data_IF_735019107961
#
_entry.id   IF_735019107961
#
_cell.length_a   1.000
_cell.length_b   1.000
_cell.length_c   1.000
_cell.angle_alpha   90.00
_cell.angle_beta   90.00
_cell.angle_gamma   90.00
#
_symmetry.space_group_name_H-M   'P 1'
#
loop_
_entity.id
_entity.type
_entity.pdbx_description
1 polymer ?
#
# COMPACT_ATOMS: atom_id res chain seq x y z
N UNK A 1 19.63 30.27 -30.65
CA UNK A 1 18.89 30.82 -29.69
C UNK A 1 19.01 30.08 -28.07
N UNK A 2 19.34 30.33 -27.50
CA UNK A 2 19.42 30.00 -25.88
C UNK A 2 18.03 29.24 -25.48
N UNK A 3 17.60 27.87 -25.02
CA UNK A 3 16.35 27.71 -24.82
C UNK A 3 16.34 28.26 -23.50
N UNK A 4 17.09 29.05 -22.68
CA UNK A 4 16.97 29.86 -21.33
C UNK A 4 16.54 31.18 -21.88
N UNK A 5 16.45 31.44 -22.93
CA UNK A 5 16.14 32.91 -23.06
C UNK A 5 14.55 32.97 -24.08
N UNK A 6 14.37 32.00 -24.61
CA UNK A 6 12.82 31.82 -25.29
C UNK A 6 11.89 32.07 -24.02
N UNK A 7 12.38 31.24 -22.79
CA UNK A 7 11.51 30.82 -21.70
C UNK A 7 11.78 31.81 -21.14
N UNK A 8 12.68 33.17 -20.56
CA UNK A 8 12.40 34.06 -20.06
C UNK A 8 11.72 35.42 -20.31
N UNK A 9 11.64 35.45 -22.00
CA UNK A 9 11.11 36.31 -22.87
C UNK A 9 9.60 35.61 -22.83
N UNK A 10 9.53 34.63 -22.57
CA UNK A 10 7.67 34.12 -22.19
C UNK A 10 7.19 34.13 -20.96
N UNK A 11 8.02 34.55 -20.31
CA UNK A 11 7.64 34.76 -18.56
C UNK A 11 6.49 36.68 -18.36
N UNK A 12 6.46 37.38 -19.15
CA UNK A 12 5.49 38.57 -18.99
C UNK A 12 4.34 37.82 -19.82
N UNK A 13 4.39 37.53 -21.26
CA UNK A 13 3.42 36.81 -21.32
C UNK A 13 2.40 36.29 -20.70
N UNK A 14 2.78 35.17 -20.45
CA UNK A 14 2.48 34.40 -19.02
C UNK A 14 1.59 34.92 -17.68
N UNK A 15 2.66 36.06 -17.01
CA UNK A 15 2.06 36.97 -16.41
C UNK A 15 0.87 37.77 -16.64
N UNK A 16 0.63 38.20 -17.71
CA UNK A 16 -0.50 38.77 -18.69
C UNK A 16 -2.03 37.82 -18.70
N UNK A 17 -1.21 36.95 -19.15
CA UNK A 17 -2.33 35.34 -19.07
C UNK A 17 -3.06 35.09 -17.91
N UNK A 18 -2.10 34.98 -17.03
CA UNK A 18 -2.91 34.97 -15.47
C UNK A 18 -3.56 35.74 -15.19
N UNK A 19 -3.54 37.25 -15.55
CA UNK A 19 -3.97 38.84 -15.16
C UNK A 19 -5.16 38.56 -15.44
N UNK A 20 -5.19 38.36 -17.00
CA UNK A 20 -6.69 38.18 -17.92
C UNK A 20 -7.03 37.24 -17.39
N UNK A 21 -6.69 36.24 -16.36
CA UNK A 21 -7.30 34.89 -15.96
C UNK A 21 -7.73 34.41 -17.36
N UNK A 22 -7.23 34.07 -18.15
CA UNK A 22 -7.27 33.13 -19.66
C UNK A 22 -5.95 31.64 -18.82
N UNK A 23 -6.27 31.02 -18.04
CA UNK A 23 -5.63 29.84 -17.57
C UNK A 23 -5.29 28.85 -18.38
N UNK A 24 -5.67 28.53 -19.64
CA UNK A 24 -6.08 27.49 -20.60
C UNK A 24 -4.58 28.23 -20.97
N UNK A 25 -5.03 29.40 -22.14
CA UNK A 25 -3.83 29.86 -22.99
C UNK A 25 -2.60 29.83 -21.99
N UNK A 26 -2.20 30.30 -20.23
CA UNK A 26 -1.19 30.41 -19.86
C UNK A 26 -0.87 28.77 -20.00
N UNK A 27 -0.98 27.63 -19.61
CA UNK A 27 -0.92 26.46 -19.61
C UNK A 27 -0.50 25.78 -20.84
N UNK A 28 -1.41 26.18 -21.68
CA UNK A 28 -0.63 25.44 -23.37
C UNK A 28 0.88 26.24 -23.86
N UNK A 29 0.60 27.12 -23.58
CA UNK A 29 1.96 28.34 -23.48
C UNK A 29 2.87 27.94 -22.86
N UNK A 30 2.83 27.35 -21.38
CA UNK A 30 4.28 26.79 -20.55
C UNK A 30 4.28 25.26 -21.33
N UNK A 31 3.48 24.79 -21.86
CA UNK A 31 3.51 23.80 -22.26
C UNK A 31 4.62 23.45 -23.33
N UNK A 32 4.10 24.45 -24.68
CA UNK A 32 4.49 24.46 -25.76
C UNK A 32 6.12 24.74 -25.60
N UNK A 33 6.43 26.17 -24.73
CA UNK A 33 8.09 26.51 -24.10
C UNK A 33 8.98 25.12 -23.63
N UNK A 34 8.11 24.43 -22.48
CA UNK A 34 8.76 23.39 -21.81
C UNK A 34 8.95 22.11 -22.63
N UNK A 35 8.50 21.93 -23.45
CA UNK A 35 8.51 21.02 -24.69
C UNK A 35 9.83 21.09 -25.31
N UNK A 36 9.92 22.29 -25.40
CA UNK A 36 11.37 22.57 -26.30
C UNK A 36 12.55 22.53 -25.62
N UNK A 37 12.27 22.83 -24.20
CA UNK A 37 13.45 23.14 -23.14
C UNK A 37 14.35 22.50 -22.74
N UNK A 38 15.67 22.15 -22.88
CA UNK A 38 16.74 21.15 -22.10
C UNK A 38 16.00 20.37 -21.04
N UNK A 39 16.62 19.54 -20.95
CA UNK A 39 15.93 18.64 -20.00
C UNK A 39 16.53 19.47 -18.36
N UNK A 40 17.33 20.10 -17.96
CA UNK A 40 18.29 20.88 -16.95
C UNK A 40 17.03 21.87 -16.72
N UNK A 41 16.91 22.75 -18.05
CA UNK A 41 16.05 23.83 -17.64
C UNK A 41 14.94 23.22 -16.92
N UNK A 42 14.11 22.21 -17.41
CA UNK A 42 13.00 21.67 -16.89
C UNK A 42 12.87 21.37 -15.73
N UNK A 43 13.88 20.37 -15.68
CA UNK A 43 14.45 20.11 -13.30
C UNK A 43 14.52 21.29 -12.80
N UNK A 44 15.04 22.28 -13.03
CA UNK A 44 15.51 23.39 -12.70
C UNK A 44 14.25 24.41 -12.45
N UNK A 45 13.13 24.86 -13.18
CA UNK A 45 12.45 25.14 -13.11
C UNK A 45 11.14 24.35 -11.93
N UNK A 46 11.06 23.14 -12.25
CA UNK A 46 9.90 22.14 -11.72
C UNK A 46 10.82 22.52 -10.31
N UNK A 47 12.22 22.12 -9.98
CA UNK A 47 12.43 22.83 -8.52
C UNK A 47 12.05 24.35 -7.96
N UNK A 48 12.12 25.24 -8.45
CA UNK A 48 11.86 26.44 -8.61
C UNK A 48 10.14 26.50 -7.88
N UNK A 49 9.65 25.78 -8.75
CA UNK A 49 7.33 26.06 -8.22
C UNK A 49 7.45 25.43 -6.81
N UNK A 50 8.78 23.82 -6.95
CA UNK A 50 8.06 23.51 -5.51
C UNK A 50 8.56 24.25 -4.33
N UNK A 51 9.62 24.75 -4.36
CA UNK A 51 10.22 25.36 -3.31
C UNK A 51 9.23 26.76 -2.72
N UNK A 52 8.98 27.34 -3.53
CA UNK A 52 7.74 28.42 -3.50
C UNK A 52 6.58 27.75 -2.89
N UNK A 53 6.40 26.49 -3.29
CA UNK A 53 4.82 25.83 -2.65
C UNK A 53 5.27 25.70 -1.46
N UNK A 54 6.28 24.86 -1.31
CA UNK A 54 6.57 23.81 -0.17
C UNK A 54 7.15 25.16 1.63
N UNK A 55 7.75 26.33 1.06
CA UNK A 55 8.12 27.13 1.73
C UNK A 55 7.17 28.33 2.19
N UNK A 56 7.26 28.79 3.29
CA UNK A 56 6.91 30.12 3.14
C UNK A 56 7.94 31.36 2.62
N UNK A 57 7.11 32.25 1.69
CA UNK A 57 7.95 32.85 0.90
C UNK A 57 9.30 33.91 1.22
N UNK A 58 9.57 34.06 2.67
CA UNK A 58 10.58 34.45 3.13
C UNK A 58 12.01 33.38 3.20
N UNK A 59 12.07 32.24 3.30
CA UNK A 59 12.62 31.25 3.57
C UNK A 59 12.67 30.52 2.05
N UNK A 60 11.54 30.75 1.15
CA UNK A 60 11.55 30.22 -0.16
C UNK A 60 12.60 31.14 -1.13
N UNK A 61 12.77 32.68 -1.11
CA UNK A 61 13.46 33.57 -1.89
C UNK A 61 14.98 33.52 -1.31
N UNK A 62 15.13 33.40 0.09
CA UNK A 62 16.45 33.12 0.55
C UNK A 62 16.93 31.75 -0.06
N UNK A 63 16.39 30.63 -0.24
CA UNK A 63 16.67 29.34 -0.71
C UNK A 63 16.65 29.50 -1.90
N UNK A 64 16.10 29.97 -2.88
CA UNK A 64 16.80 30.65 -4.31
C UNK A 64 17.49 31.44 -4.55
N UNK A 65 18.03 32.28 -3.63
CA UNK A 65 19.28 33.44 -3.84
C UNK A 65 20.39 32.21 -3.65
N UNK A 66 20.27 31.65 -2.68
CA UNK A 66 21.52 30.69 -2.76
C UNK A 66 21.79 29.96 -3.55
N UNK A 67 20.41 29.08 -4.23
CA UNK A 67 20.72 28.58 -5.28
C UNK A 67 21.20 29.07 -6.56
N UNK A 68 20.58 30.20 -6.69
CA UNK A 68 20.84 30.94 -8.07
C UNK A 68 22.86 31.69 -7.70
N UNK A 69 23.03 31.93 -6.54
CA UNK A 69 24.74 31.98 -6.27
C UNK A 69 25.79 30.44 -6.37
N UNK A 70 24.79 29.52 -6.49
CA UNK A 70 25.77 28.10 -6.03
C UNK A 70 25.71 27.85 -7.76
N UNK A 71 25.08 28.46 -8.69
CA UNK A 71 24.91 27.91 -10.20
C UNK A 71 25.73 28.19 -10.77
N UNK A 72 26.86 27.08 -11.22
CA UNK A 72 27.93 27.35 -11.85
C UNK A 72 27.29 28.04 -13.50
N UNK A 73 26.10 27.55 -14.38
CA UNK A 73 25.60 27.34 -15.20
C UNK A 73 25.17 29.58 -15.45
N UNK A 74 25.26 30.21 -16.37
CA UNK A 74 24.03 31.31 -16.28
C UNK A 74 23.04 30.97 -16.93
N UNK A 75 22.71 30.44 -17.48
CA UNK A 75 21.36 30.14 -18.18
C UNK A 75 20.44 29.63 -16.99
N UNK A 76 20.82 28.88 -15.96
CA UNK A 76 20.03 28.38 -15.22
C UNK A 76 20.17 29.33 -13.68
N UNK A 77 21.16 30.09 -13.67
CA UNK A 77 21.28 31.51 -13.12
C UNK A 77 20.07 32.15 -13.17
N UNK A 78 20.11 32.66 -14.16
CA UNK A 78 19.01 33.58 -14.62
C UNK A 78 17.55 33.10 -14.60
N UNK A 79 16.90 32.17 -15.02
CA UNK A 79 15.92 31.11 -14.61
C UNK A 79 15.65 31.46 -12.98
N UNK A 80 16.47 30.96 -11.95
CA UNK A 80 16.17 31.13 -10.74
C UNK A 80 15.95 32.56 -10.31
N UNK A 81 16.78 33.26 -10.70
CA UNK A 81 16.32 34.72 -10.49
C UNK A 81 15.20 35.62 -11.18
N UNK A 82 14.64 34.89 -12.17
CA UNK A 82 13.58 35.50 -13.05
C UNK A 82 12.05 34.90 -12.28
N UNK A 83 12.27 33.36 -11.56
CA UNK A 83 11.66 32.98 -10.84
C UNK A 83 11.35 33.88 -9.09
N UNK A 84 12.56 34.76 -8.78
CA UNK A 84 12.12 35.11 -7.40
C UNK A 84 11.58 36.80 -7.33
N UNK A 85 10.05 36.22 -7.25
CA UNK A 85 9.38 37.73 -7.54
C UNK A 85 10.43 38.35 -6.38
N UNK A 86 9.83 40.11 -6.09
CA UNK A 86 10.41 40.80 -5.83
C UNK A 86 9.30 40.62 -4.25
N UNK A 87 8.35 40.82 -4.97
CA UNK A 87 6.56 40.68 -3.85
C UNK A 87 6.30 38.94 -3.87
N UNK A 88 5.86 39.16 -2.66
CA UNK A 88 4.82 37.25 -2.26
C UNK A 88 4.18 37.13 -3.13
N UNK A 89 3.93 35.93 -4.19
CA UNK A 89 2.74 35.45 -4.75
C UNK A 89 1.33 35.11 -4.11
N UNK A 90 2.30 34.31 -3.33
CA UNK A 90 0.84 33.81 -2.06
C UNK A 90 1.05 32.22 -2.21
N UNK A 91 1.79 32.01 -3.14
CA UNK A 91 1.99 30.72 -3.67
C UNK A 91 2.54 28.98 -2.36
N UNK A 92 2.61 30.52 -1.69
CA UNK A 92 2.88 28.87 -0.33
C UNK A 92 1.63 28.30 0.22
N UNK A 93 1.70 26.78 -0.09
CA UNK A 93 0.50 26.20 0.33
C UNK A 93 0.84 25.64 1.68
N UNK A 94 0.23 26.29 2.76
CA UNK A 94 0.55 26.09 4.39
C UNK A 94 0.58 24.46 4.33
N UNK A 95 0.88 23.94 4.77
CA UNK A 95 0.51 22.01 4.62
C UNK A 95 -0.90 21.71 5.65
N UNK A 96 -1.55 22.64 6.47
CA UNK A 96 -2.67 22.56 6.68
C UNK A 96 -3.88 23.12 5.93
N UNK A 97 -3.50 23.93 4.84
CA UNK A 97 -4.12 24.25 3.99
C UNK A 97 -4.15 23.96 2.34
N UNK A 98 -2.90 23.04 2.76
CA UNK A 98 -2.79 22.17 1.19
C UNK A 98 -3.98 21.29 1.12
N UNK A 99 -5.23 21.82 -0.16
CA UNK A 99 -6.07 21.09 -0.51
C UNK A 99 -6.13 19.57 -0.31
N UNK A 100 -6.97 19.89 1.07
CA UNK A 100 -6.68 17.98 1.44
C UNK A 100 -7.05 17.54 0.63
N UNK A 101 -6.10 16.47 -0.17
CA UNK A 101 -6.59 15.98 -1.34
C UNK A 101 -8.02 15.66 -1.61
N UNK A 102 -8.91 15.78 -1.72
CA UNK A 102 -10.45 15.29 -1.72
C UNK A 102 -10.02 13.88 -2.24
N UNK A 103 -9.85 12.61 -1.54
CA UNK A 103 -9.72 11.46 -2.16
C UNK A 103 -10.50 10.88 -2.84
N UNK A 104 -11.86 11.41 -3.24
CA UNK A 104 -12.57 11.47 -4.90
C UNK A 104 -12.59 12.69 -5.26
N UNK A 105 -11.93 12.59 -6.39
CA UNK A 105 -11.70 13.74 -7.43
C UNK A 105 -12.92 14.66 -7.89
N UNK A 106 -12.70 16.30 -7.37
CA UNK A 106 -13.02 17.22 -8.00
C UNK A 106 -13.96 17.38 -9.06
N UNK A 107 -15.10 17.29 -9.28
CA UNK A 107 -16.18 17.79 -10.26
C UNK A 107 -17.36 17.32 -10.19
N UNK A 108 -18.64 17.80 -9.80
CA UNK A 108 -19.50 17.62 -9.55
C UNK A 108 -19.94 16.65 -8.63
N UNK A 109 -19.20 16.04 -7.64
CA UNK A 109 -20.06 14.96 -6.29
C UNK A 109 -20.75 16.15 -5.33
N UNK A 110 -21.77 17.23 -5.65
CA UNK A 110 -23.19 17.25 -4.48
C UNK A 110 -23.03 15.95 -4.12
N UNK A 111 -22.91 16.01 -2.37
CA UNK A 111 -23.61 14.73 -1.91
C UNK A 111 -24.69 14.89 -1.94
N UNK A 112 -25.49 13.46 -2.22
CA UNK A 112 -27.25 13.56 -2.46
C UNK A 112 -27.99 13.91 -1.80
N UNK A 113 -27.66 14.76 -0.56
CA UNK A 113 -28.23 15.81 0.55
C UNK A 113 -28.68 17.50 0.18
N UNK A 114 -27.52 17.77 -0.42
CA UNK A 114 -27.33 19.42 -0.63
C UNK A 114 -27.60 19.21 -2.23
N UNK A 115 -28.22 18.59 -2.92
CA UNK A 115 -29.09 18.40 -4.48
C UNK A 115 -30.82 18.75 -3.79
N UNK A 116 -30.77 20.17 -3.92
CA UNK A 116 -32.28 20.37 -3.75
C UNK A 116 -32.94 19.71 -4.83
N UNK A 117 -34.51 19.00 -4.49
CA UNK A 117 -34.85 18.16 -4.86
C UNK A 117 -35.61 19.35 -5.95
N UNK A 118 -35.24 19.38 -7.14
CA UNK A 118 -35.91 19.50 -8.29
C UNK A 118 -37.45 18.93 -8.44
N UNK A 119 -38.45 20.21 -8.41
CA UNK A 119 -39.85 19.43 -8.77
C UNK A 119 -40.28 18.27 -9.05
N UNK A 120 -39.07 17.82 -10.65
CA UNK A 120 -39.24 16.29 -10.97
C UNK A 120 -39.10 15.04 -9.84
N UNK A 121 -38.19 15.60 -9.36
CA UNK A 121 -37.69 14.31 -8.32
C UNK A 121 -38.83 14.09 -6.87
N UNK A 122 -39.67 15.04 -6.95
CA UNK A 122 -40.86 14.89 -6.30
C UNK A 122 -41.84 14.17 -6.60
N UNK A 123 -42.13 14.22 -8.21
CA UNK A 123 -43.07 13.21 -8.48
C UNK A 123 -42.83 12.37 -8.86
N UNK A 124 -41.59 11.71 -9.10
CA UNK A 124 -41.04 10.19 -9.10
C UNK A 124 -41.12 10.12 -7.86
N UNK A 125 -40.85 10.61 -6.41
CA UNK A 125 -41.19 9.99 -5.45
C UNK A 125 -42.18 9.80 -5.17
N UNK A 126 -43.47 10.35 -5.11
CA UNK A 126 -44.79 10.13 -4.59
C UNK A 126 -45.03 9.06 -5.90
N UNK A 127 -44.65 8.51 -6.88
CA UNK A 127 -45.03 7.40 -7.91
C UNK A 127 -44.47 5.62 -7.36
N UNK A 128 -43.19 6.63 -6.79
CA UNK A 128 -43.12 5.22 -5.90
C UNK A 128 -43.17 4.76 -4.74
N UNK A 129 -43.93 5.50 -4.27
CA UNK A 129 -45.13 5.12 -3.29
C UNK A 129 -45.84 4.22 -3.32
N UNK A 130 -45.67 3.55 -4.62
CA UNK A 130 -46.35 2.02 -5.01
C UNK A 130 -46.47 1.08 -4.21
N UNK A 131 -47.31 0.33 -3.63
CA UNK A 131 -47.99 -0.91 -3.01
C UNK A 131 -46.88 -0.86 -1.62
N UNK A 132 -47.52 -1.32 -0.45
CA UNK A 132 -47.16 -1.58 0.64
C UNK A 132 -46.24 -3.26 0.54
N UNK A 133 -44.65 -2.98 1.11
CA UNK A 133 -43.98 -4.15 1.12
C UNK A 133 -44.89 -5.21 1.99
N UNK A 134 -44.99 -6.53 1.46
CA UNK A 134 -45.28 -7.49 2.63
C UNK A 134 -44.47 -7.65 3.11
N UNK A 135 -44.30 -7.57 4.12
CA UNK A 135 -44.07 -8.02 5.64
C UNK A 135 -43.65 -9.37 5.95
N UNK A 136 -43.47 -9.71 4.40
CA UNK A 136 -43.19 -11.46 4.23
C UNK A 136 -41.59 -10.88 3.58
N UNK A 137 -41.45 -10.35 2.43
CA UNK A 137 -40.30 -9.71 1.82
C UNK A 137 -39.45 -8.40 2.70
N UNK A 138 -39.82 -8.39 3.72
CA UNK A 138 -38.89 -7.12 4.45
C UNK A 138 -38.36 -8.38 5.41
N UNK A 139 -39.19 -9.11 5.74
CA UNK A 139 -38.49 -10.16 7.00
C UNK A 139 -37.57 -10.88 5.99
N UNK A 140 -37.24 -11.70 5.09
CA UNK A 140 -36.65 -11.71 3.86
C UNK A 140 -35.31 -11.43 3.59
N UNK A 141 -35.37 -9.73 3.23
CA UNK A 141 -34.16 -8.49 3.05
C UNK A 141 -33.53 -8.56 4.53
N UNK A 142 -34.33 -8.86 5.83
CA UNK A 142 -33.66 -8.55 7.03
C UNK A 142 -32.63 -9.69 7.28
N UNK A 143 -32.95 -10.93 7.09
CA UNK A 143 -32.74 -12.31 6.75
C UNK A 143 -31.23 -12.46 6.24
N UNK A 144 -31.28 -12.02 5.29
CA UNK A 144 -30.26 -11.57 4.14
C UNK A 144 -29.50 -10.91 4.85
N UNK A 145 -29.73 -9.78 5.09
CA UNK A 145 -28.63 -8.37 5.64
C UNK A 145 -28.24 -9.46 6.61
N UNK A 146 -28.53 -10.12 7.44
CA UNK A 146 -27.80 -10.80 8.33
C UNK A 146 -27.08 -12.17 8.02
N UNK A 147 -27.89 -12.72 7.21
CA UNK A 147 -26.61 -13.28 6.56
C UNK A 147 -25.09 -12.81 6.03
N UNK A 148 -25.47 -11.36 5.45
CA UNK A 148 -24.07 -10.87 4.82
C UNK A 148 -23.07 -10.15 5.86
N UNK A 149 -23.45 -9.92 6.97
CA UNK A 149 -22.87 -9.13 8.10
C UNK A 149 -22.36 -10.70 9.16
N UNK A 150 -22.83 -11.91 8.68
CA UNK A 150 -22.24 -12.68 9.51
C UNK A 150 -21.50 -13.51 9.04
N UNK A 151 -21.60 -13.69 7.45
CA UNK A 151 -20.09 -14.09 6.96
C UNK A 151 -19.08 -13.02 6.61
N UNK A 152 -19.13 -11.43 7.11
CA UNK A 152 -18.03 -10.78 6.97
C UNK A 152 -17.67 -11.53 8.24
N UNK A 153 -18.67 -11.07 9.41
CA UNK A 153 -17.54 -11.31 10.50
C UNK A 153 -16.90 -13.00 10.94
N UNK A 154 -17.70 -13.45 10.42
CA UNK A 154 -16.97 -15.11 10.39
C UNK A 154 -15.69 -15.03 9.55
N UNK A 155 -15.47 -14.36 8.36
CA UNK A 155 -14.58 -13.93 7.85
C UNK A 155 -13.10 -13.07 8.51
N UNK A 156 -13.64 -12.51 9.46
CA UNK A 156 -12.71 -11.60 9.88
C UNK A 156 -12.19 -12.09 11.40
N UNK A 157 -12.80 -13.41 11.94
CA UNK A 157 -12.24 -14.08 13.03
C UNK A 157 -11.17 -15.11 12.75
N UNK A 158 -10.90 -14.80 11.91
CA UNK A 158 -9.54 -15.66 11.33
C UNK A 158 -8.15 -15.41 11.81
N UNK A 159 -8.69 -14.13 11.53
CA UNK A 159 -7.12 -13.50 11.89
C UNK A 159 -6.86 -13.07 12.99
N UNK A 160 -5.87 -13.78 13.72
CA UNK A 160 -5.18 -13.23 15.30
C UNK A 160 -5.44 -12.14 16.03
N UNK A 161 -6.26 -12.01 16.54
CA UNK A 161 -6.78 -10.91 17.61
C UNK A 161 -6.19 -10.82 19.06
N UNK A 162 -4.71 -10.63 18.69
CA UNK A 162 -3.32 -10.52 20.00
C UNK A 162 -2.73 -9.16 19.64
N UNK A 163 -3.59 -7.87 19.17
CA UNK A 163 -2.92 -6.62 19.71
C UNK A 163 -4.30 -5.44 19.38
N UNK A 164 -4.45 -4.98 20.70
CA UNK A 164 -5.10 -3.60 20.66
C UNK A 164 -6.41 -3.67 21.23
N UNK A 165 -6.39 -3.48 22.68
CA UNK A 165 -8.41 -3.50 22.74
C UNK A 165 -8.59 -1.89 23.53
N UNK A 166 -8.06 -1.23 22.70
CA UNK A 166 -8.20 0.23 22.44
C UNK A 166 -8.92 1.15 21.48
N UNK A 167 -9.33 0.38 20.29
CA UNK A 167 -10.04 1.12 19.16
C UNK A 167 -11.32 1.20 19.42
N UNK A 168 -11.32 2.40 19.78
CA UNK A 168 -13.47 3.12 20.45
C UNK A 168 -14.30 2.46 18.77
N UNK A 169 -15.20 2.02 19.60
CA UNK A 169 -15.90 1.47 19.05
C UNK A 169 -17.06 2.85 18.34
N UNK A 170 -16.54 2.81 17.45
CA UNK A 170 -17.24 3.67 16.20
C UNK A 170 -18.64 3.49 16.24
N UNK A 171 -20.07 4.09 16.47
CA UNK A 171 -20.77 4.01 16.47
C UNK A 171 -21.68 3.34 15.32
N UNK A 172 -21.82 2.10 15.34
CA UNK A 172 -22.53 1.53 13.98
C UNK A 172 -23.57 1.81 14.09
N UNK A 173 -23.66 2.55 13.05
CA UNK A 173 -24.96 3.32 12.24
C UNK A 173 -26.21 2.09 12.08
N UNK A 174 -27.23 1.83 12.66
CA UNK A 174 -28.27 1.20 12.79
C UNK A 174 -28.30 -0.17 11.87
N UNK A 175 -27.16 -0.39 10.97
CA UNK A 175 -27.33 -1.33 9.87
C UNK A 175 -26.31 -2.51 10.38
N UNK A 176 -25.27 -1.91 10.76
CA UNK A 176 -24.24 -2.96 11.20
C UNK A 176 -23.27 -3.31 10.73
N UNK A 177 -23.07 -2.26 9.40
CA UNK A 177 -21.79 -2.00 8.60
C UNK A 177 -21.29 -0.65 9.25
N UNK A 178 -19.75 -0.98 9.23
CA UNK A 178 -18.95 0.26 9.02
C UNK A 178 -18.91 0.37 7.48
N UNK A 179 -19.44 2.12 7.83
CA UNK A 179 -19.33 2.81 6.08
C UNK A 179 -17.76 3.34 5.72
N UNK A 180 -17.23 3.39 7.07
CA UNK A 180 -15.81 3.70 6.47
C UNK A 180 -14.81 2.55 6.13
N UNK A 181 -15.06 1.55 6.99
CA UNK A 181 -14.55 0.14 6.43
C UNK A 181 -14.92 -0.32 5.00
N UNK A 182 -15.96 -0.18 4.77
CA UNK A 182 -16.96 -0.85 3.33
C UNK A 182 -16.97 0.16 2.63
N UNK A 183 -16.49 1.50 2.67
CA UNK A 183 -15.93 2.27 1.78
C UNK A 183 -14.60 2.09 0.95
N UNK A 184 -13.54 1.67 1.98
CA UNK A 184 -12.11 1.75 1.62
C UNK A 184 -12.03 -0.37 0.85
N UNK A 185 -12.69 -0.22 -0.42
CA UNK A 185 -12.24 -1.14 -1.08
C UNK A 185 -10.80 -1.60 -0.45
N UNK A 186 -10.88 -2.70 -0.20
CA UNK A 186 -9.53 -3.58 -0.02
C UNK A 186 -8.76 -3.42 -1.00
N UNK A 187 -7.65 -2.43 -1.09
CA UNK A 187 -6.53 -1.91 -1.68
C UNK A 187 -5.37 -2.84 -1.84
N UNK A 188 -5.33 -3.64 -0.99
CA UNK A 188 -4.36 -4.97 -1.05
C UNK A 188 -3.79 -5.39 -1.74
N UNK A 189 -4.27 -4.92 -3.11
CA UNK A 189 -3.88 -6.05 -4.13
C UNK A 189 -1.99 -5.65 -3.96
N UNK A 190 -1.14 -6.55 -4.35
CA UNK A 190 0.19 -6.22 -4.47
C UNK A 190 0.37 -5.51 -6.02
N UNK A 191 1.52 -4.38 -5.41
CA UNK A 191 1.88 -3.36 -5.81
C UNK A 191 2.09 -3.85 -7.71
N UNK A 192 2.61 -3.32 -8.50
CA UNK A 192 2.97 -3.30 -9.89
C UNK A 192 4.72 -3.34 -9.46
N UNK A 193 4.94 -4.58 -10.06
CA UNK A 193 6.40 -5.08 -10.29
C UNK A 193 6.99 -3.93 -11.30
N UNK A 194 6.59 -3.28 -11.72
CA UNK A 194 7.33 -2.25 -12.51
C UNK A 194 7.33 -0.92 -12.09
N UNK A 195 6.44 -0.19 -12.09
CA UNK A 195 6.23 1.06 -10.62
C UNK A 195 6.19 1.21 -9.18
N UNK A 196 6.24 -0.23 -8.76
CA UNK A 196 5.81 0.00 -7.32
C UNK A 196 4.47 0.57 -6.73
N UNK A 197 3.71 1.15 -7.76
CA UNK A 197 2.48 1.70 -7.17
C UNK A 197 1.85 0.71 -6.53
N UNK A 198 0.42 0.95 -5.93
CA UNK A 198 -0.64 -0.04 -5.79
C UNK A 198 -1.53 0.05 -7.08
N UNK A 199 -2.10 -1.49 -7.36
CA UNK A 199 -2.86 -1.42 -8.37
C UNK A 199 -4.73 -1.58 -8.56
N UNK A 200 -4.93 -0.89 -9.12
CA UNK A 200 -6.44 -0.88 -9.22
C UNK A 200 -6.95 -2.57 -9.27
N UNK A 201 -8.11 -3.09 -8.69
CA UNK A 201 -8.92 -4.20 -8.56
C UNK A 201 -8.96 -5.10 -9.95
N UNK A 202 -9.30 -3.78 -10.77
CA UNK A 202 -9.91 -4.17 -12.44
C UNK A 202 -8.06 -4.69 -13.30
N UNK A 203 -6.86 -4.59 -12.41
CA UNK A 203 -5.76 -4.70 -12.85
C UNK A 203 -5.04 -5.94 -12.63
N UNK A 204 -5.67 -6.40 -11.00
CA UNK A 204 -5.93 -8.04 -11.08
C UNK A 204 -6.68 -9.04 -11.04
N UNK A 205 -7.62 -8.89 -12.48
CA UNK A 205 -8.93 -9.71 -13.21
C UNK A 205 -8.74 -9.39 -14.80
N UNK A 206 -7.34 -9.63 -15.09
CA UNK A 206 -7.02 -10.13 -16.44
C UNK A 206 -7.85 -11.16 -16.89
N UNK A 207 -7.91 -10.66 -18.35
CA UNK A 207 -8.39 -12.52 -19.65
C UNK A 207 -7.13 -13.27 -18.98
N UNK A 208 -5.78 -12.90 -19.19
CA UNK A 208 -4.75 -13.67 -18.48
C UNK A 208 -5.12 -14.22 -17.08
N UNK A 209 -5.73 -13.84 -16.21
CA UNK A 209 -5.72 -14.53 -14.52
C UNK A 209 -7.10 -15.33 -15.04
N UNK A 210 -8.37 -14.60 -15.64
CA UNK A 210 -9.38 -15.79 -15.75
C UNK A 210 -9.01 -16.48 -16.33
N UNK A 211 -8.06 -16.70 -17.68
CA UNK A 211 -7.83 -17.94 -18.15
C UNK A 211 -6.88 -18.98 -17.51
N UNK A 212 -6.71 -18.72 -16.33
CA UNK A 212 -5.68 -19.21 -15.41
C UNK A 212 -4.27 -18.79 -15.91
N UNK A 213 -3.63 -18.18 -16.78
CA UNK A 213 -2.25 -17.92 -17.03
C UNK A 213 -1.38 -17.19 -15.82
N UNK A 214 -1.76 -17.25 -14.55
CA UNK A 214 -1.27 -16.20 -13.73
C UNK A 214 -1.38 -14.58 -14.47
N UNK A 215 -0.92 -13.82 -12.87
CA UNK A 215 -1.27 -12.45 -13.15
C UNK A 215 0.28 -11.69 -13.62
N UNK A 216 0.07 -11.05 -14.32
CA UNK A 216 1.01 -10.00 -14.97
C UNK A 216 2.06 -9.28 -13.91
N UNK A 217 1.56 -9.00 -12.66
CA UNK A 217 1.57 -8.16 -12.04
C UNK A 217 1.77 -6.43 -12.20
N UNK A 218 1.13 -6.31 -13.65
CA UNK A 218 1.01 -4.48 -14.05
C UNK A 218 0.42 -3.96 -13.18
N UNK A 219 0.53 -2.56 -13.34
CA UNK A 219 -0.96 -1.33 -13.36
C UNK A 219 -1.18 -0.91 -14.97
N UNK A 220 -2.11 -0.96 -14.79
CA UNK A 220 -2.72 -0.40 -16.12
C UNK A 220 -1.66 0.68 -17.12
N UNK A 221 -1.64 1.88 -16.23
CA UNK A 221 -0.28 2.74 -17.25
C UNK A 221 1.18 1.61 -17.38
N UNK A 222 1.77 1.06 -16.49
CA UNK A 222 2.77 -0.14 -17.24
C UNK A 222 2.37 -0.79 -18.45
N UNK A 223 0.80 -1.37 -18.32
CA UNK A 223 0.77 -2.25 -19.84
C UNK A 223 0.64 -1.42 -21.12
N UNK A 224 0.11 -0.20 -20.97
CA UNK A 224 -0.25 0.32 -22.31
C UNK A 224 1.20 1.15 -22.30
N UNK A 225 2.46 1.44 -21.45
CA UNK A 225 3.64 1.48 -21.60
C UNK A 225 4.65 0.62 -22.47
N UNK A 226 3.96 -0.95 -22.36
CA UNK A 226 4.69 -2.30 -22.62
C UNK A 226 5.71 -2.40 -21.89
N UNK A 227 5.73 -2.31 -20.90
CA UNK A 227 6.60 -2.45 -19.50
C UNK A 227 6.70 -4.24 -19.61
N UNK A 228 7.70 -4.81 -19.19
CA UNK A 228 8.05 -5.99 -19.06
C UNK A 228 6.94 -6.69 -17.45
N UNK A 229 6.29 -7.41 -17.73
CA UNK A 229 5.77 -8.35 -16.65
C UNK A 229 6.37 -9.48 -16.28
N UNK A 230 5.86 -9.88 -14.75
CA UNK A 230 5.35 -11.61 -15.08
C UNK A 230 5.30 -12.40 -16.25
N UNK A 231 6.51 -13.63 -16.64
CA UNK A 231 5.94 -14.03 -17.60
C UNK A 231 4.74 -14.84 -17.42
N UNK A 232 4.01 -15.30 -18.69
CA UNK A 232 3.18 -16.45 -18.79
C UNK A 232 3.20 -17.87 -18.01
N UNK A 233 2.11 -18.10 -17.36
CA UNK A 233 2.44 -19.52 -16.30
C UNK A 233 1.47 -20.78 -17.07
N UNK A 234 2.09 -21.93 -17.69
CA UNK A 234 1.49 -22.96 -17.85
C UNK A 234 0.11 -23.12 -17.50
N UNK A 235 -0.78 -23.10 -17.82
CA UNK A 235 -2.38 -23.36 -16.83
C UNK A 235 -2.43 -25.55 -17.01
N UNK A 236 -2.82 -26.11 -16.18
CA UNK A 236 -3.15 -25.29 -14.56
C UNK A 236 -1.58 -24.77 -13.93
N UNK A 237 -1.95 -23.60 -13.19
CA UNK A 237 -0.51 -23.72 -12.10
C UNK A 237 -1.33 -23.38 -10.82
N UNK A 238 -0.53 -23.85 -9.34
CA UNK A 238 -0.90 -23.51 -8.21
C UNK A 238 -0.29 -22.26 -7.95
N UNK A 239 -1.30 -21.73 -6.57
CA UNK A 239 -0.89 -20.72 -5.69
C UNK A 239 0.65 -20.13 -5.83
N UNK A 240 1.56 -21.31 -5.57
CA UNK A 240 2.81 -21.53 -4.85
C UNK A 240 3.87 -20.97 -6.05
N UNK A 241 3.65 -21.32 -7.48
CA UNK A 241 4.42 -21.31 -8.35
C UNK A 241 3.61 -19.78 -8.92
N UNK A 242 2.74 -19.57 -8.82
CA UNK A 242 2.42 -17.80 -8.99
C UNK A 242 3.15 -17.09 -8.20
N UNK A 243 3.56 -17.24 -6.75
CA UNK A 243 3.82 -16.27 -5.75
C UNK A 243 5.38 -16.44 -6.34
N UNK A 244 6.14 -17.01 -6.20
CA UNK A 244 7.19 -18.14 -6.99
C UNK A 244 8.19 -17.49 -8.61
N UNK A 245 7.01 -17.06 -9.62
CA UNK A 245 7.13 -16.48 -10.67
C UNK A 245 7.41 -15.16 -10.46
N UNK A 246 6.45 -14.39 -9.47
CA UNK A 246 6.59 -13.29 -8.74
C UNK A 246 7.83 -12.82 -8.30
N UNK A 247 8.70 -13.87 -7.44
CA UNK A 247 9.51 -13.32 -6.55
C UNK A 247 10.53 -13.81 -7.42
N UNK A 248 10.90 -14.39 -9.05
CA UNK A 248 11.72 -14.32 -9.40
C UNK A 248 11.59 -13.79 -10.29
N UNK A 249 10.96 -13.00 -10.59
CA UNK A 249 10.63 -11.74 -11.53
C UNK A 249 11.20 -10.10 -10.60
N UNK A 250 10.47 -10.15 -9.54
CA UNK A 250 11.84 -9.49 -8.80
C UNK A 250 12.99 -9.40 -8.73
N UNK A 251 13.67 -10.66 -8.34
CA UNK A 251 15.03 -10.54 -8.55
C UNK A 251 15.77 -10.51 -9.76
N UNK A 252 15.37 -11.03 -10.32
CA UNK A 252 15.84 -10.71 -11.66
C UNK A 252 15.93 -9.14 -12.53
N UNK A 253 14.79 -8.65 -11.87
CA UNK A 253 14.33 -6.73 -12.41
C UNK A 253 14.99 -6.00 -11.30
N UNK A 254 14.67 -6.20 -10.01
CA UNK A 254 15.32 -5.04 -8.87
C UNK A 254 16.99 -5.13 -8.39
N UNK A 255 17.52 -5.64 -8.71
CA UNK A 255 18.98 -6.29 -8.48
C UNK A 255 19.38 -6.53 -7.02
N UNK A 256 20.15 -5.47 -6.34
CA UNK A 256 20.24 -5.51 -5.20
C UNK A 256 19.49 -5.18 -4.09
N UNK A 257 18.18 -4.45 -4.63
CA UNK A 257 16.97 -4.24 -4.10
C UNK A 257 15.90 -5.15 -3.83
N UNK A 258 16.09 -6.26 -4.58
CA UNK A 258 15.61 -7.26 -3.92
C UNK A 258 14.69 -7.73 -3.21
N UNK A 259 15.83 -7.97 -2.09
CA UNK A 259 15.82 -8.66 -0.79
C UNK A 259 14.62 -7.76 0.17
N UNK A 260 14.80 -6.40 -0.12
CA UNK A 260 14.29 -5.46 0.60
C UNK A 260 12.74 -5.15 -0.03
N UNK A 261 12.32 -5.59 -1.42
CA UNK A 261 11.01 -5.17 -2.54
C UNK A 261 10.37 -6.52 -1.54
N UNK A 262 10.97 -7.80 -1.47
CA UNK A 262 10.25 -9.10 -1.30
C UNK A 262 9.87 -8.97 -0.08
N UNK A 263 10.58 -8.33 1.11
CA UNK A 263 10.22 -8.15 2.49
C UNK A 263 9.07 -7.26 3.13
N UNK A 264 8.87 -6.66 1.89
CA UNK A 264 7.70 -5.37 1.56
C UNK A 264 6.84 -6.46 1.32
N UNK A 265 6.62 -6.70 0.30
CA UNK A 265 5.63 -7.88 -0.18
C UNK A 265 5.03 -9.20 0.94
N UNK A 266 6.43 -9.71 1.22
CA UNK A 266 6.24 -10.94 2.53
C UNK A 266 4.96 -9.76 3.90
N UNK A 267 4.90 -8.58 4.43
CA UNK A 267 4.65 -7.97 4.95
C UNK A 267 3.02 -7.57 4.63
N UNK A 268 2.59 -7.24 3.22
CA UNK A 268 1.55 -7.00 2.57
C UNK A 268 0.79 -8.38 2.51
N UNK A 269 1.68 -9.39 2.54
CA UNK A 269 0.43 -10.89 1.89
C UNK A 269 -0.17 -11.09 3.06
N UNK A 270 -1.78 -10.90 3.14
CA UNK A 270 -2.68 -11.53 4.41
C UNK A 270 -2.28 -13.25 4.12
N UNK A 271 -2.28 -13.39 3.12
CA UNK A 271 -2.03 -15.42 3.06
C UNK A 271 -0.78 -15.95 3.60
N UNK A 272 -0.89 -16.48 4.84
CA UNK A 272 0.31 -17.23 5.55
C UNK A 272 0.90 -18.02 4.72
N UNK A 273 0.02 -18.70 3.66
CA UNK A 273 1.06 -19.35 2.78
C UNK A 273 1.48 -18.82 1.48
N UNK A 274 1.06 -18.30 0.95
CA UNK A 274 2.13 -16.80 0.12
C UNK A 274 3.09 -16.50 0.96
N UNK A 275 2.90 -16.35 2.44
CA UNK A 275 4.30 -15.53 3.25
C UNK A 275 5.50 -16.74 2.91
N UNK A 276 4.87 -17.73 3.63
CA UNK A 276 5.65 -19.10 4.06
C UNK A 276 6.39 -19.78 2.82
N UNK A 277 5.38 -19.14 1.38
CA UNK A 277 6.50 -19.30 -0.02
C UNK A 277 7.55 -18.37 -0.41
N UNK A 278 7.24 -17.00 0.12
CA UNK A 278 8.38 -15.96 0.18
C UNK A 278 9.46 -16.41 0.81
N UNK A 279 9.06 -16.67 2.16
CA UNK A 279 9.80 -16.86 3.02
C UNK A 279 11.61 -18.17 2.44
N UNK A 280 10.69 -19.54 2.40
CA UNK A 280 11.83 -20.70 1.69
C UNK A 280 11.90 -19.78 0.26
N UNK A 281 11.06 -19.03 -0.50
CA UNK A 281 12.02 -18.68 -1.97
C UNK A 281 12.73 -17.89 -2.02
N UNK A 282 12.98 -17.07 -1.03
CA UNK A 282 14.08 -16.19 -0.25
C UNK A 282 15.53 -17.00 0.11
N UNK A 283 15.25 -17.92 1.22
CA UNK A 283 16.12 -18.53 1.81
C UNK A 283 16.83 -19.35 0.55
N UNK A 284 16.12 -19.72 -0.46
CA UNK A 284 16.43 -20.81 -1.70
C UNK A 284 17.31 -20.17 -2.65
N UNK A 285 17.14 -19.60 -2.72
CA UNK A 285 17.50 -18.27 -4.53
C UNK A 285 18.20 -17.08 -3.90
N UNK A 286 18.24 -16.28 -2.58
CA UNK A 286 18.97 -15.32 -2.56
C UNK A 286 20.22 -15.51 -1.65
N UNK A 287 21.44 -14.82 -2.28
CA UNK A 287 22.36 -15.49 -1.46
C UNK A 287 22.35 -14.71 0.23
N UNK A 288 23.00 -15.24 1.43
CA UNK A 288 22.27 -14.77 2.33
C UNK A 288 23.36 -13.15 2.52
N UNK A 289 22.79 -12.06 2.78
CA UNK A 289 23.75 -11.34 3.54
C UNK A 289 24.75 -11.05 3.99
N UNK A 290 25.43 -12.03 4.36
CA UNK A 290 26.29 -11.75 5.93
C UNK A 290 26.00 -10.57 6.69
N UNK A 291 25.96 -10.80 7.89
CA UNK A 291 25.46 -9.91 8.45
C UNK A 291 26.59 -8.60 8.65
N UNK A 292 26.44 -7.39 8.45
CA UNK A 292 27.69 -6.60 8.23
C UNK A 292 28.47 -6.52 9.60
N UNK A 293 29.44 -6.27 9.71
CA UNK A 293 30.16 -6.32 10.52
C UNK A 293 29.96 -5.69 11.57
N UNK A 294 29.31 -5.61 12.41
CA UNK A 294 28.72 -5.19 13.96
C UNK A 294 29.80 -4.26 13.94
N UNK A 295 30.03 -2.69 14.20
CA UNK A 295 30.67 -2.14 14.15
C UNK A 295 30.39 -2.09 15.63
N UNK A 296 31.70 -2.38 16.30
CA UNK A 296 31.74 -2.43 17.88
C UNK A 296 32.13 -1.08 18.35
N UNK A 297 32.65 -0.12 17.93
CA UNK A 297 32.68 1.84 18.13
C UNK A 297 31.44 2.14 18.73
N UNK A 298 30.41 2.01 18.14
CA UNK A 298 29.11 2.27 19.10
C UNK A 298 29.20 1.59 20.61
N UNK A 299 29.93 1.07 21.19
CA UNK A 299 29.60 1.01 22.36
C UNK A 299 29.06 2.27 22.88
N UNK A 300 28.06 1.52 23.65
CA UNK A 300 26.90 2.84 24.47
C UNK A 300 28.38 3.43 25.49
N UNK A 301 28.25 5.02 25.10
CA UNK A 301 29.12 5.98 26.14
C UNK A 301 28.27 5.62 27.47
N UNK A 302 29.17 5.37 28.57
CA UNK A 302 28.62 5.15 29.53
C UNK A 302 28.05 6.59 30.16
N UNK A 303 26.81 6.62 30.22
CA UNK A 303 26.29 7.97 30.85
C UNK A 303 26.96 8.64 31.76
N UNK A 304 27.89 9.42 32.09
CA UNK A 304 28.56 10.06 33.38
C UNK A 304 27.60 9.85 34.41
N UNK A 305 27.28 9.23 35.01
CA UNK A 305 26.90 9.25 37.06
C UNK A 305 26.48 10.52 37.24
N UNK A 306 25.90 11.33 37.40
CA UNK A 306 25.11 12.56 38.11
C UNK A 306 26.32 13.10 39.47
N UNK A 307 26.95 14.00 38.79
CA UNK A 307 27.80 14.98 39.51
C UNK A 307 26.62 15.46 40.13
N UNK A 308 26.76 15.90 41.84
CA UNK A 308 26.00 16.77 42.78
C UNK A 308 26.83 17.61 42.99
N UNK A 309 26.50 18.72 42.67
CA UNK A 309 26.35 19.53 44.01
C UNK A 309 27.90 20.65 43.98
N UNK A 310 27.91 21.80 43.80
CA UNK A 310 29.14 22.70 44.30
C UNK A 310 29.05 22.96 45.95
N UNK A 311 29.62 22.37 46.12
CA UNK A 311 30.16 23.82 47.52
C UNK A 311 31.61 24.63 47.02
N UNK A 312 31.32 25.57 47.90
CA UNK A 312 32.15 27.44 47.98
C UNK A 312 33.34 26.68 47.99
N UNK A 313 34.59 27.33 48.32
CA UNK A 313 35.59 27.36 48.14
C UNK A 313 36.42 27.55 49.70
N UNK A 314 36.84 26.64 50.61
CA UNK A 314 37.87 26.87 51.70
C UNK A 314 39.12 26.25 51.61
N UNK A 315 40.40 26.72 51.57
CA UNK A 315 41.37 26.79 52.07
C UNK A 315 42.30 25.49 52.50
N UNK A 316 43.74 25.94 52.54
CA UNK A 316 44.38 24.67 53.54
C UNK A 316 45.01 22.97 53.37
N UNK A 317 45.71 23.38 52.38
CA UNK A 317 47.15 22.48 53.09
C UNK A 317 47.28 20.86 53.62
N UNK A 318 47.83 20.12 52.75
CA UNK A 318 48.69 19.13 53.29
C UNK A 318 49.16 18.27 52.34
N UNK A 319 50.03 17.97 52.25
CA UNK A 319 51.01 16.22 51.58
C UNK A 319 50.80 15.64 53.31
N UNK A 320 51.26 14.20 53.07
CA UNK A 320 51.84 13.31 51.71
C UNK A 320 51.45 12.19 51.83
N UNK A 321 51.89 10.82 51.38
CA UNK A 321 52.38 9.64 51.75
C UNK A 321 51.47 8.42 51.82
N UNK A 322 52.01 7.71 50.58
CA UNK A 322 52.58 6.14 50.41
C UNK A 322 51.65 5.08 50.36
N UNK A 323 51.71 4.10 49.26
CA UNK A 323 51.88 2.80 49.60
C UNK A 323 50.25 1.85 49.67
N UNK A 324 50.19 0.53 48.74
CA UNK A 324 50.14 -0.88 48.64
C UNK A 324 49.49 -1.56 49.80
N UNK A 325 47.95 -2.01 48.93
CA UNK A 325 48.13 -3.21 49.69
C UNK A 325 46.65 -3.96 48.84
N UNK A 326 46.80 -4.63 47.83
CA UNK A 326 46.31 -5.77 47.50
C UNK A 326 45.04 -6.35 48.68
N UNK A 327 43.64 -6.34 48.44
CA UNK A 327 42.80 -7.53 48.39
C UNK A 327 41.87 -8.08 47.12
N UNK A 328 41.93 -9.16 46.91
CA UNK A 328 41.11 -10.11 46.30
C UNK A 328 39.94 -10.22 46.46
N UNK A 329 38.43 -10.05 45.85
CA UNK A 329 37.40 -11.27 46.10
C UNK A 329 37.41 -12.49 45.32
N UNK A 330 37.75 -13.72 46.04
CA UNK A 330 36.85 -14.80 45.74
C UNK A 330 36.04 -15.21 44.81
N UNK A 331 36.12 -16.30 44.32
CA UNK A 331 35.13 -17.10 43.12
C UNK A 331 34.04 -17.45 44.55
N UNK A 332 33.14 -17.66 44.04
CA UNK A 332 31.84 -18.45 44.29
C UNK A 332 31.56 -19.32 43.16
N UNK A 333 31.25 -20.44 43.54
CA UNK A 333 30.62 -21.42 42.33
C UNK A 333 29.36 -21.64 42.23
N UNK A 334 29.12 -21.61 41.24
CA UNK A 334 27.84 -21.88 40.72
C UNK A 334 27.07 -23.54 41.62
N UNK A 335 25.76 -23.06 41.96
CA UNK A 335 24.84 -23.61 42.00
C UNK A 335 24.21 -24.78 41.11
N UNK A 336 24.20 -25.89 40.73
CA UNK A 336 23.62 -26.97 39.85
C UNK A 336 21.83 -27.05 39.95
N UNK A 337 21.58 -26.56 38.71
CA UNK A 337 20.20 -26.80 38.82
C UNK A 337 19.59 -27.93 39.02
N UNK A 338 18.20 -28.18 38.99
CA UNK A 338 17.66 -29.38 39.14
C UNK A 338 17.35 -29.63 37.05
N UNK A 339 17.54 -31.21 36.48
CA UNK A 339 17.21 -31.13 35.26
C UNK A 339 15.17 -31.22 35.09
N UNK A 340 15.18 -30.03 33.83
CA UNK A 340 14.20 -29.87 33.19
C UNK A 340 13.27 -31.21 32.46
N UNK A 341 12.12 -31.44 32.77
CA UNK A 341 11.40 -32.56 32.37
C UNK A 341 10.98 -32.39 30.96
N UNK A 342 11.33 -32.89 29.84
CA UNK A 342 11.78 -33.23 28.68
C UNK A 342 10.39 -33.34 28.38
N UNK A 343 9.40 -32.67 28.08
CA UNK A 343 7.84 -32.04 27.34
C UNK A 343 8.19 -33.03 25.97
N UNK A 344 8.11 -34.09 25.77
CA UNK A 344 8.23 -35.04 24.26
C UNK A 344 7.05 -34.00 23.31
N UNK A 345 7.33 -33.30 22.71
CA UNK A 345 6.39 -32.52 21.29
C UNK A 345 5.64 -33.63 20.86
N UNK A 346 4.37 -34.18 20.93
CA UNK A 346 4.09 -34.83 20.09
C UNK A 346 3.82 -34.05 19.14
N UNK A 347 4.00 -34.40 18.02
CA UNK A 347 3.99 -33.96 16.68
C UNK A 347 2.28 -33.76 16.14
N UNK A 348 1.65 -32.82 15.79
CA UNK A 348 0.74 -32.72 15.25
C UNK A 348 -0.23 -33.68 14.99
N UNK A 349 -1.19 -34.30 14.45
CA UNK A 349 -1.55 -34.97 13.66
C UNK A 349 -1.64 -34.29 12.05
N UNK A 350 -1.62 -34.78 11.16
CA UNK A 350 -1.53 -34.79 9.46
C UNK A 350 -2.48 -35.46 9.16
N UNK A 351 -3.21 -34.84 8.49
CA UNK A 351 -4.40 -35.34 7.27
C UNK A 351 -3.59 -36.57 6.57
N UNK A 352 -4.16 -37.39 6.53
CA UNK A 352 -3.65 -38.53 5.58
C UNK A 352 -3.77 -38.18 4.35
N UNK A 353 -4.67 -37.30 3.44
CA UNK A 353 -5.26 -37.60 2.33
C UNK A 353 -4.34 -36.31 1.80
N UNK A 354 -4.21 -35.11 2.70
CA UNK A 354 -4.30 -33.57 1.92
C UNK A 354 -2.69 -33.26 2.79
N UNK A 355 -2.19 -33.91 4.27
CA UNK A 355 -1.48 -33.39 4.78
C UNK A 355 -1.53 -31.79 5.91
N UNK A 356 -2.90 -32.01 5.71
CA UNK A 356 -3.08 -30.20 6.53
C UNK A 356 -3.43 -30.50 8.28
N UNK A 357 -3.00 -29.61 8.98
CA UNK A 357 -2.92 -29.47 9.73
C UNK A 357 -4.40 -29.34 11.16
N UNK A 358 -5.25 -28.88 9.88
CA UNK A 358 -6.49 -28.65 11.03
C UNK A 358 -7.65 -29.39 11.34
N UNK A 359 -8.01 -29.60 12.13
CA UNK A 359 -9.12 -30.68 13.27
C UNK A 359 -8.55 -31.88 12.19
N UNK A 360 -7.97 -32.75 12.55
CA UNK A 360 -7.83 -33.90 11.87
C UNK A 360 -8.51 -35.10 13.66
N UNK A 361 -9.54 -35.60 12.60
CA UNK A 361 -10.53 -36.60 13.15
C UNK A 361 -10.39 -37.66 12.76
N UNK A 362 -9.87 -38.86 13.35
CA UNK A 362 -9.50 -40.14 12.46
C UNK A 362 -8.71 -40.17 11.20
N UNK A 363 -7.76 -39.70 11.07
CA UNK A 363 -6.83 -39.34 10.47
C UNK A 363 -7.20 -38.43 8.86
N UNK A 364 -8.48 -37.61 8.93
CA UNK A 364 -8.63 -36.91 8.22
C UNK A 364 -9.34 -35.82 8.15
N UNK A 365 -9.28 -34.93 7.67
CA UNK A 365 -9.65 -33.12 8.08
C UNK A 365 -10.82 -32.79 7.80
N UNK A 366 -11.14 -31.77 7.96
CA UNK A 366 -12.75 -31.34 8.10
C UNK A 366 -12.64 -31.96 6.23
N UNK A 367 -12.15 -30.79 5.29
CA UNK A 367 -12.64 -30.32 4.04
C UNK A 367 -12.38 -32.06 3.57
N UNK A 368 -11.44 -32.30 3.48
CA UNK A 368 -11.43 -34.18 2.94
C UNK A 368 -12.86 -34.57 3.14
N UNK A 369 -12.97 -34.71 4.45
CA UNK A 369 -14.52 -35.67 4.96
C UNK A 369 -15.79 -35.11 3.75
N UNK A 370 -16.03 -33.71 3.96
CA UNK A 370 -16.78 -33.06 3.08
C UNK A 370 -16.89 -34.11 2.18
N UNK A 371 -15.76 -34.10 1.16
CA UNK A 371 -15.34 -34.61 0.06
C UNK A 371 -15.96 -35.84 -0.35
N UNK A 372 -15.91 -36.62 0.75
CA UNK A 372 -16.13 -37.85 0.61
C UNK A 372 -17.23 -38.43 1.47
N UNK A 373 -17.91 -37.36 1.73
CA UNK A 373 -19.76 -37.23 1.88
C UNK A 373 -20.38 -36.71 0.50
N UNK A 374 -19.69 -35.48 0.18
CA UNK A 374 -20.42 -35.49 -0.73
C UNK A 374 -20.75 -36.87 -1.83
N UNK A 375 -19.61 -37.19 -2.28
CA UNK A 375 -19.35 -38.79 -3.35
C UNK A 375 -20.60 -39.61 -2.93
N UNK A 376 -21.52 -39.78 -1.78
CA UNK A 376 -22.13 -40.62 -1.39
C UNK A 376 -23.82 -40.05 -1.49
N UNK A 377 -23.96 -38.86 -2.01
CA UNK A 377 -25.14 -38.21 -2.08
C UNK A 377 -25.91 -37.92 -3.81
N UNK A 378 -25.72 -39.65 -4.82
CA UNK A 378 -25.83 -39.23 -5.83
C UNK A 378 -26.90 -40.98 -6.50
N UNK A 379 -27.80 -41.18 -5.97
CA UNK A 379 -28.35 -42.21 -6.83
C UNK A 379 -28.96 -41.57 -8.41
N UNK A 380 -28.63 -42.15 -9.12
CA UNK A 380 -28.74 -42.04 -10.49
C UNK A 380 -30.08 -42.41 -11.27
N UNK A 381 -30.90 -40.88 -11.33
CA UNK A 381 -32.12 -41.38 -12.09
C UNK A 381 -32.10 -40.96 -13.54
N UNK A 382 -32.33 -42.40 -14.54
CA UNK A 382 -31.66 -42.49 -15.86
C UNK A 382 -33.57 -41.46 -16.33
N UNK A 383 -33.22 -40.82 -17.24
CA UNK A 383 -34.61 -40.54 -18.20
C UNK A 383 -34.18 -41.07 -19.64
N UNK A 384 -35.33 -41.49 -19.96
CA UNK A 384 -35.49 -41.96 -21.28
C UNK A 384 -35.17 -40.53 -22.44
N UNK A 385 -34.85 -41.07 -23.93
CA UNK A 385 -34.64 -40.72 -24.54
C UNK A 385 -35.83 -40.61 -25.66
N UNK A 386 -37.04 -39.83 -25.92
CA UNK A 386 -37.63 -39.70 -26.70
C UNK A 386 -37.62 -38.84 -27.94
N UNK A 387 -37.82 -39.25 -29.26
CA UNK A 387 -36.96 -38.40 -30.33
C UNK A 387 -38.04 -37.55 -31.12
N UNK A 388 -37.77 -36.32 -31.09
CA UNK A 388 -39.18 -35.66 -32.30
C UNK A 388 -38.46 -35.36 -33.73
N UNK A 389 -39.44 -35.60 -34.35
CA UNK A 389 -39.60 -36.01 -36.29
C UNK A 389 -40.45 -34.77 -36.60
N UNK A 390 -40.11 -33.28 -36.84
CA UNK A 390 -40.43 -32.53 -37.41
C UNK A 390 -40.15 -31.66 -38.59
N UNK A 391 -39.32 -32.15 -39.57
CA UNK A 391 -39.06 -31.67 -40.71
C UNK A 391 -40.38 -31.48 -41.21
N UNK A 392 -40.99 -30.36 -42.10
CA UNK A 392 -41.78 -30.08 -42.97
C UNK A 392 -41.65 -28.87 -43.29
N UNK A 393 -41.03 -28.51 -44.19
CA UNK A 393 -41.03 -27.82 -45.73
C UNK A 393 -40.86 -26.40 -45.40
N UNK A 394 -40.52 -25.29 -45.77
CA UNK A 394 -40.85 -23.80 -46.68
C UNK A 394 -40.38 -24.21 -48.26
N UNK A 395 -41.43 -23.75 -48.98
CA UNK A 395 -41.05 -23.45 -50.26
C UNK A 395 -40.61 -22.11 -50.89
N UNK A 396 -39.85 -21.62 -51.82
CA UNK A 396 -39.46 -20.91 -52.45
C UNK A 396 -40.77 -19.67 -52.94
N UNK A 397 -40.21 -18.58 -52.75
CA UNK A 397 -41.03 -17.37 -53.77
C UNK A 397 -39.54 -15.66 -53.28
#
# INVERSE_FOLDING_TARGET
MSTSKVLIDALPMLTDLILDRDLSAARRKINSVMDGAAPIVQTTFGRCVATLEQYPYKTAKARLADAAQNATDPDVRAIIEAFTPPTDPGFYLHPDNAPTESRYGHGNYRAPRDVEPTSRARQYRDQRQGAPRDSRQARKDTKAAKYFTDKDTASRHAVDVTAQPNRREGTTYGTGLDYDGAAVTDVRTLPCVSCWIERANNDTATERVNAGRGDDGLCLNCRETNQPGIPELPAPHTRATAVEARCAYIAQHTGKAAREVLRSEHRRYADPYAKATIEYWVDAFMPKVAPAPVNTDNAPIEAPADAEADPEPTNDTAEPDTDTATAAPMVTPAAEAPPAKTATKRKAPTCNDCGGIRQVRKGQCVDCRNLTSSDKAKPAESADTAGDPNQSERPAA
#
